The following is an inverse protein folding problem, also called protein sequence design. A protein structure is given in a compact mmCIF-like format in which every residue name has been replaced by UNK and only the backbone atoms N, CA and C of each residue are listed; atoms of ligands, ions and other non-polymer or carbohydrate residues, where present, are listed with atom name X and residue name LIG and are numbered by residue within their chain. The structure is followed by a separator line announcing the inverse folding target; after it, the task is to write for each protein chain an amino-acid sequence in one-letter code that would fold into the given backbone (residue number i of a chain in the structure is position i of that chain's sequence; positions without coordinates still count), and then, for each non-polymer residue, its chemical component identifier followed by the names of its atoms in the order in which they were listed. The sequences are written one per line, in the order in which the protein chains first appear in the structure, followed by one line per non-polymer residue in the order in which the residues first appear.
data_IF_918481960773
#
_entry.id   IF_918481960773
#
_cell.length_a   1.000
_cell.length_b   1.000
_cell.length_c   1.000
_cell.angle_alpha   90.00
_cell.angle_beta   90.00
_cell.angle_gamma   90.00
#
_symmetry.space_group_name_H-M   'P 1'
#
loop_
_entity.id
_entity.type
_entity.pdbx_description
1 polymer ?
#
# COMPACT_ATOMS: atom_id res chain seq x y z
N UNK A 1 11.23 59.24 4.32
CA UNK A 1 11.92 58.05 4.83
C UNK A 1 11.45 56.94 4.25
N UNK A 2 12.32 56.01 3.15
CA UNK A 2 11.46 55.37 2.30
C UNK A 2 11.35 53.83 3.15
N UNK A 3 9.94 53.27 3.24
CA UNK A 3 9.89 52.04 3.72
C UNK A 3 10.13 51.16 2.96
N UNK A 4 10.71 50.14 2.91
CA UNK A 4 10.97 49.37 2.42
C UNK A 4 10.04 47.89 2.92
N UNK A 5 9.04 47.28 2.50
CA UNK A 5 8.15 46.61 2.90
C UNK A 5 8.80 45.20 2.50
N UNK A 6 9.92 44.71 3.64
CA UNK A 6 10.51 43.19 3.60
C UNK A 6 9.21 42.11 3.82
N UNK A 7 8.76 41.48 2.13
CA UNK A 7 7.38 40.34 2.14
C UNK A 7 8.04 39.69 3.20
N UNK A 8 7.68 38.73 3.59
CA UNK A 8 7.75 38.10 4.40
C UNK A 8 7.39 36.61 3.69
N UNK A 9 8.29 35.72 3.72
CA UNK A 9 8.98 35.05 2.81
C UNK A 9 8.39 33.45 3.48
N UNK A 10 6.86 33.41 3.28
CA UNK A 10 6.36 32.39 3.84
C UNK A 10 6.70 31.11 2.90
N UNK A 11 7.18 30.42 3.24
CA UNK A 11 7.88 29.06 2.93
C UNK A 11 6.88 28.26 3.37
N UNK A 12 5.93 28.20 2.76
CA UNK A 12 4.42 26.99 3.18
C UNK A 12 5.10 25.18 2.58
N UNK A 13 5.56 24.75 3.86
CA UNK A 13 6.18 23.44 3.57
C UNK A 13 4.90 22.48 3.20
N UNK A 14 4.42 22.50 1.75
CA UNK A 14 3.33 22.04 1.44
C UNK A 14 4.14 20.05 1.81
N UNK A 15 2.88 19.56 2.63
CA UNK A 15 3.23 18.30 2.66
C UNK A 15 2.52 17.74 0.88
N UNK A 16 4.02 17.27 0.10
CA UNK A 16 4.02 16.36 -0.54
C UNK A 16 3.51 14.90 -0.43
N UNK A 17 2.33 14.97 -0.63
CA UNK A 17 1.17 13.49 -0.81
C UNK A 17 2.16 12.60 -1.80
N UNK A 18 3.01 11.49 -1.29
CA UNK A 18 3.82 10.51 -2.19
C UNK A 18 2.62 9.69 -2.47
N UNK A 19 2.94 9.99 -3.70
CA UNK A 19 1.54 8.76 -4.34
C UNK A 19 2.07 7.70 -4.79
N UNK A 20 2.28 6.91 -3.30
CA UNK A 20 2.70 5.63 -3.10
C UNK A 20 2.10 4.57 -3.90
N UNK A 21 2.34 4.00 -5.01
CA UNK A 21 2.32 3.03 -5.48
C UNK A 21 2.49 1.37 -5.19
N UNK A 22 2.06 0.62 -5.12
CA UNK A 22 2.08 -0.86 -5.04
C UNK A 22 3.22 -1.10 -5.76
N UNK A 23 4.63 -2.56 -5.43
CA UNK A 23 5.17 -2.46 -5.97
C UNK A 23 5.89 -3.87 -5.66
N UNK A 24 6.13 -4.76 -7.02
CA UNK A 24 6.30 -6.54 -7.01
C UNK A 24 7.96 -6.13 -7.26
N UNK A 25 8.64 -6.49 -6.78
CA UNK A 25 10.27 -7.02 -7.68
C UNK A 25 10.25 -8.02 -8.35
N UNK A 26 10.85 -8.15 -9.46
CA UNK A 26 11.01 -9.07 -10.19
C UNK A 26 11.74 -10.21 -9.19
N UNK A 27 11.44 -11.62 -9.62
CA UNK A 27 11.74 -12.66 -8.53
C UNK A 27 11.08 -13.31 -7.39
N UNK A 28 10.57 -12.77 -6.82
CA UNK A 28 9.31 -13.20 -6.22
C UNK A 28 8.42 -14.32 -6.42
N UNK A 29 8.92 -15.64 -6.02
CA UNK A 29 8.31 -17.14 -6.05
C UNK A 29 6.63 -16.55 -5.46
N UNK A 30 6.05 -18.13 -6.61
CA UNK A 30 4.60 -18.13 -6.28
C UNK A 30 4.10 -18.87 -5.23
N UNK A 31 5.27 -19.73 -4.38
CA UNK A 31 5.20 -19.83 -3.17
C UNK A 31 5.35 -18.89 -2.25
N UNK A 32 6.21 -17.94 -2.14
CA UNK A 32 6.58 -16.73 -1.30
C UNK A 32 5.51 -15.73 -1.29
N UNK A 33 5.19 -15.41 -2.57
CA UNK A 33 3.97 -14.63 -2.96
C UNK A 33 2.72 -14.92 -2.41
N UNK A 34 1.76 -16.59 -2.25
CA UNK A 34 0.61 -17.12 -1.27
C UNK A 34 1.18 -16.95 0.04
N UNK A 35 2.61 -16.95 0.70
CA UNK A 35 2.23 -16.91 2.12
C UNK A 35 2.78 -16.15 2.37
N UNK A 36 2.78 -14.48 1.83
CA UNK A 36 2.85 -13.48 2.03
C UNK A 36 1.70 -12.59 2.04
N UNK A 37 0.71 -13.18 1.04
CA UNK A 37 -0.69 -13.14 0.96
C UNK A 37 -1.37 -13.37 1.89
N UNK A 38 -1.21 -14.54 2.38
CA UNK A 38 -2.20 -14.99 3.77
C UNK A 38 -1.77 -14.57 4.69
N UNK A 39 -0.35 -14.35 4.86
CA UNK A 39 -0.13 -13.46 6.30
C UNK A 39 -0.42 -11.62 6.35
N UNK A 40 -0.66 -11.03 4.90
CA UNK A 40 -1.25 -9.86 4.90
C UNK A 40 -2.80 -9.94 5.20
N UNK A 41 -3.53 -10.79 4.70
CA UNK A 41 -4.92 -11.00 5.47
C UNK A 41 -5.24 -11.11 6.50
N UNK A 42 -4.27 -12.34 7.42
CA UNK A 42 -4.35 -12.30 9.07
C UNK A 42 -3.75 -10.84 9.38
N UNK A 43 -3.20 -10.19 9.07
CA UNK A 43 -2.94 -8.57 9.52
C UNK A 43 -3.87 -8.04 9.31
N UNK A 44 -4.80 -7.45 7.96
CA UNK A 44 -5.48 -6.65 8.44
C UNK A 44 -7.16 -6.95 8.61
N UNK A 45 -7.58 -8.15 8.41
CA UNK A 45 -8.07 -8.93 9.16
C UNK A 45 -8.31 -8.45 11.00
N UNK A 46 -7.20 -8.31 11.54
CA UNK A 46 -7.66 -7.60 12.66
C UNK A 46 -7.78 -6.21 13.40
N UNK A 47 -8.06 -5.37 11.85
CA UNK A 47 -7.90 -4.00 12.00
C UNK A 47 -8.85 -3.98 11.42
N UNK A 48 -9.34 -4.01 9.83
CA UNK A 48 -10.05 -3.91 9.27
C UNK A 48 -11.47 -5.13 8.68
N UNK A 49 -12.29 -5.08 9.46
CA UNK A 49 -13.05 -6.25 9.07
C UNK A 49 -13.97 -6.21 7.69
N UNK A 50 -13.71 -7.15 7.33
CA UNK A 50 -14.16 -7.68 5.90
C UNK A 50 -15.43 -7.28 5.27
N UNK A 51 -16.70 -7.21 5.97
CA UNK A 51 -18.07 -6.97 5.53
C UNK A 51 -18.11 -6.07 5.17
N UNK A 52 -17.48 -4.53 6.16
CA UNK A 52 -17.77 -3.42 5.94
C UNK A 52 -16.49 -2.00 5.99
N UNK A 53 -15.57 -3.23 4.74
CA UNK A 53 -14.12 -2.73 4.40
C UNK A 53 -13.88 -2.51 3.36
N UNK A 54 -13.83 -1.24 2.27
CA UNK A 54 -13.81 -1.23 1.00
C UNK A 54 -12.34 -0.75 0.67
N UNK A 55 -11.58 -1.74 0.28
CA UNK A 55 -10.17 -1.72 0.21
C UNK A 55 -9.92 -0.73 -1.62
N UNK A 56 -8.99 0.14 -1.00
CA UNK A 56 -8.33 0.66 -2.55
C UNK A 56 -7.22 0.55 -2.89
N UNK A 57 -6.71 -0.15 -3.96
CA UNK A 57 -5.54 -0.55 -4.43
C UNK A 57 -5.08 0.25 -5.76
N UNK A 58 -4.35 0.71 -5.59
CA UNK A 58 -3.42 1.45 -6.78
C UNK A 58 -2.86 -0.01 -7.35
N UNK A 59 -3.09 -0.66 -9.12
CA UNK A 59 -2.23 -1.11 -9.49
C UNK A 59 -0.79 -1.19 -9.45
N UNK A 60 -0.05 -2.10 -9.74
CA UNK A 60 1.02 -2.31 -10.01
C UNK A 60 1.64 -2.49 -11.59
N UNK A 61 2.18 -1.57 -11.94
CA UNK A 61 2.59 -0.49 -13.42
C UNK A 61 3.50 -2.23 -14.25
N UNK A 62 3.46 -2.94 -13.46
CA UNK A 62 4.34 -4.16 -14.33
C UNK A 62 3.06 -5.72 -13.71
N UNK A 63 3.57 -6.29 -14.59
CA UNK A 63 3.27 -8.11 -14.33
C UNK A 63 3.52 -8.63 -13.78
N UNK A 64 2.62 -9.05 -12.23
CA UNK A 64 3.28 -9.57 -11.24
C UNK A 64 2.58 -11.14 -10.75
N UNK A 65 2.95 -11.80 -10.00
CA UNK A 65 2.84 -13.28 -8.93
C UNK A 65 1.86 -12.74 -8.31
N UNK A 66 1.71 -11.83 -7.33
CA UNK A 66 1.20 -11.35 -5.97
C UNK A 66 0.39 -10.19 -6.17
N UNK A 67 -0.01 -9.64 -6.81
CA UNK A 67 -0.82 -9.02 -7.01
C UNK A 67 -2.32 -9.36 -7.57
N UNK A 68 -2.44 -10.17 -8.72
CA UNK A 68 -3.88 -11.10 -9.15
C UNK A 68 -4.17 -12.00 -7.67
N UNK A 69 -3.13 -12.97 -7.04
CA UNK A 69 -3.27 -13.96 -6.02
C UNK A 69 -3.68 -12.86 -4.76
N UNK A 70 -3.18 -11.92 -4.59
CA UNK A 70 -3.51 -11.27 -3.37
C UNK A 70 -5.23 -10.49 -3.03
N UNK A 71 -5.55 -9.66 -4.46
CA UNK A 71 -6.76 -9.45 -4.76
C UNK A 71 -7.66 -10.59 -4.54
N UNK A 72 -6.77 -11.57 -5.41
CA UNK A 72 -8.76 -12.96 -5.44
C UNK A 72 -8.59 -13.02 -3.50
N UNK A 73 -7.44 -12.96 -3.27
CA UNK A 73 -8.14 -13.40 -1.81
C UNK A 73 -8.36 -12.59 -0.77
N UNK A 74 -8.42 -11.02 -1.33
CA UNK A 74 -9.12 -10.45 -0.24
C UNK A 74 -10.57 -10.19 -0.59
N UNK A 75 -11.37 -10.82 -2.15
CA UNK A 75 -12.49 -10.60 -2.36
C UNK A 75 -13.16 -12.12 -1.04
N UNK A 76 -12.40 -12.99 -1.76
CA UNK A 76 -12.91 -14.16 -0.98
C UNK A 76 -12.93 -14.47 0.70
N UNK A 77 -12.46 -13.05 1.51
CA UNK A 77 -12.18 -13.09 2.46
C UNK A 77 -13.35 -12.07 3.23
N UNK A 78 -13.70 -11.03 1.69
CA UNK A 78 -15.18 -10.41 1.87
C UNK A 78 -14.99 -9.44 1.58
N UNK A 79 -13.33 -8.70 1.40
CA UNK A 79 -13.05 -7.22 0.98
C UNK A 79 -13.92 -6.99 -0.28
N UNK A 80 -14.62 -6.16 -0.08
CA UNK A 80 -15.05 -4.72 -1.47
C UNK A 80 -13.49 -4.39 -2.28
N UNK A 81 -13.25 -4.56 -2.98
CA UNK A 81 -11.77 -4.41 -3.60
C UNK A 81 -11.58 -3.56 -5.20
N UNK A 82 -11.16 -2.33 -5.05
CA UNK A 82 -11.49 -1.42 -5.73
C UNK A 82 -9.89 -0.71 -6.64
N UNK A 83 -10.32 -1.50 -8.00
CA UNK A 83 -8.62 -1.18 -8.69
C UNK A 83 -8.79 0.70 -9.13
N UNK A 84 -7.72 1.06 -8.72
CA UNK A 84 -7.72 2.96 -9.25
C UNK A 84 -5.90 2.98 -9.87
N UNK A 85 -6.20 4.14 -10.87
CA UNK A 85 -4.80 4.36 -11.77
C UNK A 85 -4.63 6.08 -11.24
N UNK A 86 -5.34 6.57 -10.86
CA UNK A 86 -5.64 7.97 -10.18
C UNK A 86 -5.94 8.17 -8.95
N UNK A 87 -5.55 8.98 -7.99
CA UNK A 87 -5.89 8.69 -6.49
C UNK A 87 -6.68 10.06 -6.18
N UNK A 88 -6.90 10.59 -6.78
CA UNK A 88 -7.72 12.12 -6.53
C UNK A 88 -9.24 12.24 -6.39
N UNK A 89 -9.80 11.45 -7.13
CA UNK A 89 -11.60 11.22 -7.69
C UNK A 89 -12.18 10.96 -5.82
N UNK A 90 -12.03 9.98 -5.49
CA UNK A 90 -12.62 9.68 -3.78
C UNK A 90 -11.92 9.25 -2.95
N UNK A 91 -11.25 9.83 -2.10
CA UNK A 91 -10.13 9.37 -0.77
C UNK A 91 -11.08 9.28 0.11
N UNK A 92 -13.04 9.46 -0.17
CA UNK A 92 -13.26 9.02 1.15
C UNK A 92 -14.11 7.31 0.77
N UNK A 93 -13.51 6.55 -0.20
CA UNK A 93 -14.74 5.60 -1.10
C UNK A 93 -14.04 4.30 0.31
N UNK A 94 -12.92 4.68 0.69
CA UNK A 94 -12.49 3.39 1.01
C UNK A 94 -11.02 3.52 1.99
N UNK A 95 -10.34 2.33 2.40
CA UNK A 95 -9.31 2.14 2.45
C UNK A 95 -7.78 2.13 2.02
N UNK A 96 -7.38 2.84 1.73
CA UNK A 96 -5.93 2.69 0.46
C UNK A 96 -5.09 1.91 1.35
N UNK A 97 -4.98 0.69 0.17
CA UNK A 97 -4.12 -0.35 0.82
C UNK A 97 -2.77 -0.11 -0.20
N UNK A 98 -1.62 -0.17 0.27
CA UNK A 98 -0.29 -0.12 -0.41
C UNK A 98 0.73 -1.56 -0.33
N UNK A 99 1.26 -1.92 -1.05
CA UNK A 99 2.43 -3.45 -0.84
C UNK A 99 3.50 -3.33 -1.28
N UNK A 100 4.00 -3.49 -0.58
CA UNK A 100 5.81 -3.33 -1.70
C UNK A 100 6.48 -4.78 -1.11
N UNK A 101 6.90 -4.96 -2.27
CA UNK A 101 7.29 -6.68 -1.88
C UNK A 101 9.14 -6.31 -3.01
N UNK A 102 9.99 -6.76 -2.03
CA UNK A 102 11.52 -5.90 -2.78
C UNK A 102 11.87 -7.46 -2.33
N UNK A 103 12.74 -8.11 -3.53
CA UNK A 103 13.21 -9.40 -3.39
C UNK A 103 15.02 -8.41 -3.24
N UNK A 104 15.58 -9.74 -2.28
CA UNK A 104 17.06 -9.38 -1.98
C UNK A 104 18.05 -10.52 -2.47
N UNK A 105 19.36 -10.04 -2.56
CA UNK A 105 20.29 -11.04 -3.24
C UNK A 105 20.73 -12.34 -2.47
N UNK A 106 20.15 -12.08 -1.31
CA UNK A 106 20.30 -13.36 0.23
C UNK A 106 19.52 -14.32 -0.12
N UNK A 107 18.62 -14.37 -0.61
CA UNK A 107 17.02 -14.99 -1.50
C UNK A 107 15.99 -14.63 -0.07
N UNK A 108 15.84 -13.18 0.81
CA UNK A 108 14.65 -12.96 0.96
C UNK A 108 13.70 -11.92 0.40
N UNK A 109 12.63 -11.71 1.05
CA UNK A 109 11.95 -10.53 0.29
C UNK A 109 11.44 -9.65 1.99
N UNK A 110 11.69 -8.15 1.42
CA UNK A 110 11.79 -7.31 2.34
C UNK A 110 10.17 -6.98 1.61
N UNK A 111 9.29 -6.66 2.86
CA UNK A 111 7.47 -6.83 2.74
C UNK A 111 7.21 -5.53 3.65
N UNK A 112 6.55 -5.04 3.27
CA UNK A 112 5.87 -3.98 3.56
C UNK A 112 4.77 -3.67 3.21
N UNK A 113 3.62 -3.58 4.09
CA UNK A 113 1.98 -3.28 3.61
C UNK A 113 1.54 -2.27 4.39
N UNK A 114 0.96 -1.37 4.10
CA UNK A 114 0.57 0.04 4.25
C UNK A 114 -0.69 0.20 4.25
N UNK A 115 -1.50 0.72 5.26
CA UNK A 115 -2.89 1.58 4.83
C UNK A 115 -3.02 2.37 5.81
N UNK A 116 -4.39 3.02 6.27
CA UNK A 116 -4.84 4.26 6.92
C UNK A 116 -5.98 3.54 7.77
N UNK A 117 -5.63 3.14 9.07
CA UNK A 117 -6.45 3.12 10.85
C UNK A 117 -6.87 3.85 11.48
N UNK A 118 -8.34 4.30 11.37
CA UNK A 118 -8.82 5.42 12.05
C UNK A 118 -7.58 6.51 11.83
N UNK A 119 -7.72 6.88 10.98
CA UNK A 119 -6.87 8.42 10.56
C UNK A 119 -5.47 8.69 10.75
N UNK A 120 -4.72 7.05 11.11
CA UNK A 120 -3.66 6.93 10.89
C UNK A 120 -2.85 6.21 10.37
N UNK A 121 -1.87 6.29 9.86
CA UNK A 121 -1.25 5.25 8.88
C UNK A 121 -0.47 3.80 9.48
N UNK A 122 -0.86 3.00 9.19
CA UNK A 122 -0.44 1.71 9.76
C UNK A 122 0.92 0.66 8.57
N UNK A 123 1.50 0.75 9.26
CA UNK A 123 2.42 -0.30 8.75
C UNK A 123 2.90 -1.74 9.03
N UNK A 124 2.81 -2.05 8.54
CA UNK A 124 3.02 -4.02 8.84
C UNK A 124 4.50 -4.22 7.80
N UNK A 125 5.20 -4.37 8.52
CA UNK A 125 6.96 -4.87 7.87
C UNK A 125 7.67 -5.85 8.50
N UNK A 126 7.55 -6.80 7.37
CA UNK A 126 8.46 -7.92 7.77
C UNK A 126 9.82 -8.44 6.68
N UNK A 127 10.45 -9.33 7.20
CA UNK A 127 11.14 -10.49 6.00
C UNK A 127 10.89 -11.99 6.10
N UNK A 128 10.80 -12.31 4.71
CA UNK A 128 10.15 -13.50 4.21
C UNK A 128 11.31 -13.92 3.80
N UNK A 129 11.61 -15.29 3.07
CA UNK A 129 12.72 -16.10 2.61
C UNK A 129 11.68 -16.38 1.26
N UNK A 130 12.75 -16.09 0.49
CA UNK A 130 12.12 -16.34 -0.75
C UNK A 130 12.17 -17.96 -1.58
N UNK A 131 11.76 -18.74 -0.79
CA UNK A 131 11.27 -20.44 -1.67
C UNK A 131 10.09 -20.60 -1.82
#
# INVERSE_FOLDING_TARGET
MKYLLLSPLVLAAGCASVNTSSYVGQGVTKNAAKFIAHDYIRNIKSRLPPATTTLVIKKNNTADNFTPLFINLLRKNGYRVIYRDQPQKQQNMGVNLVYILTPKDNGRIGSVLQYDWAGEPSYYIRIFQNR
#
